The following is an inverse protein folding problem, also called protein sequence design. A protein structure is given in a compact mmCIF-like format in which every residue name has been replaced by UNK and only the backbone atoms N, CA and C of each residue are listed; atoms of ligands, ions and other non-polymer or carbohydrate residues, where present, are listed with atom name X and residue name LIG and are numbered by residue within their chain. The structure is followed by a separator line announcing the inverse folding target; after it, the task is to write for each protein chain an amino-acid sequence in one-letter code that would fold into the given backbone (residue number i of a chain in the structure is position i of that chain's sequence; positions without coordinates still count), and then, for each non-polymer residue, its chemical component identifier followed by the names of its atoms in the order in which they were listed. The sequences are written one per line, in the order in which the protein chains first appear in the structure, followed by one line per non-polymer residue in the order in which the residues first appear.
data_IF_671645740063
#
_entry.id   IF_671645740063
#
_cell.length_a   1.000
_cell.length_b   1.000
_cell.length_c   1.000
_cell.angle_alpha   90.00
_cell.angle_beta   90.00
_cell.angle_gamma   90.00
#
_symmetry.space_group_name_H-M   'P 1'
#
loop_
_entity.id
_entity.type
_entity.pdbx_description
1 polymer ?
#
# COMPACT_ATOMS: atom_id res chain seq x y z
N UNK A 1 -53.77 -64.44 31.59
CA UNK A 1 -52.92 -64.42 30.03
C UNK A 1 -52.73 -62.99 29.81
N UNK A 2 -51.05 -63.03 30.28
CA UNK A 2 -50.35 -61.72 29.96
C UNK A 2 -49.09 -62.15 28.94
N UNK A 3 -49.78 -61.17 27.31
CA UNK A 3 -49.09 -61.21 26.67
C UNK A 3 -47.67 -60.15 26.95
N UNK A 4 -46.30 -61.16 27.10
CA UNK A 4 -45.15 -60.31 27.18
C UNK A 4 -44.71 -59.57 25.92
N UNK A 5 -44.77 -59.38 25.38
CA UNK A 5 -44.13 -57.75 24.71
C UNK A 5 -42.88 -57.64 24.33
N UNK A 6 -41.83 -58.49 23.66
CA UNK A 6 -40.20 -58.18 23.91
C UNK A 6 -39.92 -56.85 22.39
N UNK A 7 -39.75 -55.99 23.18
CA UNK A 7 -39.22 -54.99 21.95
C UNK A 7 -37.61 -55.31 21.70
N UNK A 8 -37.41 -55.05 20.35
CA UNK A 8 -36.30 -55.48 19.77
C UNK A 8 -35.82 -54.09 19.86
N UNK A 9 -35.07 -53.41 20.30
CA UNK A 9 -33.97 -52.67 19.97
C UNK A 9 -32.99 -52.73 19.19
N UNK A 10 -33.19 -52.28 17.84
CA UNK A 10 -32.51 -52.44 16.87
C UNK A 10 -31.15 -51.17 16.88
N UNK A 11 -30.21 -51.83 17.17
CA UNK A 11 -28.99 -51.25 17.19
C UNK A 11 -28.81 -50.89 15.74
N UNK A 12 -28.76 -49.13 15.46
CA UNK A 12 -27.98 -48.87 14.35
C UNK A 12 -26.58 -48.31 14.50
N UNK A 13 -26.20 -49.15 14.22
CA UNK A 13 -24.59 -48.83 14.12
C UNK A 13 -24.42 -48.10 12.54
N UNK A 14 -24.70 -46.83 12.78
CA UNK A 14 -24.63 -45.68 11.75
C UNK A 14 -22.91 -45.83 10.91
N UNK A 15 -22.62 -46.33 9.49
CA UNK A 15 -21.95 -46.52 8.93
C UNK A 15 -22.19 -45.18 8.45
N UNK A 16 -21.01 -44.17 8.81
CA UNK A 16 -20.78 -42.79 8.34
C UNK A 16 -20.67 -43.29 7.40
N UNK A 17 -20.63 -41.97 6.18
CA UNK A 17 -19.79 -42.75 4.96
C UNK A 17 -18.49 -42.01 5.10
N UNK A 18 -17.46 -43.12 4.72
CA UNK A 18 -16.38 -42.69 4.53
C UNK A 18 -15.62 -41.96 3.74
N UNK A 19 -16.72 -41.05 3.10
CA UNK A 19 -16.26 -39.58 2.38
C UNK A 19 -16.46 -38.80 3.02
N UNK A 20 -16.53 -38.74 4.04
CA UNK A 20 -16.59 -37.70 5.18
C UNK A 20 -14.90 -37.02 5.32
N UNK A 21 -13.91 -38.09 5.26
CA UNK A 21 -12.37 -37.74 5.45
C UNK A 21 -12.40 -37.29 3.73
N UNK A 22 -12.45 -36.26 3.66
CA UNK A 22 -12.12 -35.30 2.29
C UNK A 22 -10.98 -34.58 3.53
N UNK A 23 -9.95 -34.97 2.28
CA UNK A 23 -8.64 -34.60 2.67
C UNK A 23 -9.13 -32.85 3.05
N UNK A 24 -8.12 -32.45 4.32
CA UNK A 24 -8.36 -31.19 4.52
C UNK A 24 -7.26 -30.81 3.91
N UNK A 25 -7.94 -30.04 2.46
CA UNK A 25 -6.73 -29.41 1.84
C UNK A 25 -5.75 -28.54 2.77
N UNK A 26 -4.92 -28.97 2.68
CA UNK A 26 -3.57 -28.43 3.46
C UNK A 26 -3.62 -27.04 2.99
N UNK A 27 -4.15 -25.91 3.87
CA UNK A 27 -3.99 -24.61 3.13
C UNK A 27 -2.20 -24.49 2.93
N UNK A 28 -1.88 -24.18 2.03
CA UNK A 28 -0.17 -23.84 2.32
C UNK A 28 0.01 -22.95 3.02
N UNK A 29 0.64 -23.10 3.47
CA UNK A 29 1.42 -21.63 4.89
C UNK A 29 1.64 -20.52 4.74
N UNK A 30 1.58 -19.16 4.92
CA UNK A 30 1.97 -18.25 4.38
C UNK A 30 3.27 -18.19 4.26
N UNK A 31 3.79 -17.72 3.50
CA UNK A 31 5.07 -17.63 2.89
C UNK A 31 5.60 -16.87 3.30
N UNK A 32 6.59 -17.06 3.94
CA UNK A 32 7.19 -15.39 4.76
C UNK A 32 7.28 -14.19 4.06
N UNK A 33 6.55 -12.71 4.45
CA UNK A 33 6.15 -11.58 4.44
C UNK A 33 7.49 -10.66 4.10
N UNK A 34 8.60 -11.29 4.58
CA UNK A 34 9.89 -10.28 4.76
C UNK A 34 10.95 -11.74 4.10
N UNK A 35 11.70 -10.92 3.52
CA UNK A 35 12.77 -12.02 2.67
C UNK A 35 14.33 -11.43 2.54
N UNK A 36 15.45 -12.27 2.02
CA UNK A 36 16.56 -12.25 1.46
C UNK A 36 16.43 -11.00 0.79
N UNK A 37 15.96 -10.48 0.15
CA UNK A 37 15.72 -9.92 -0.85
C UNK A 37 15.60 -8.27 -0.55
N UNK A 38 14.73 -8.35 0.38
CA UNK A 38 13.85 -6.97 1.40
C UNK A 38 15.38 -6.22 1.50
N UNK A 39 16.06 -7.24 2.19
CA UNK A 39 17.08 -6.70 3.30
C UNK A 39 18.23 -5.95 2.29
N UNK A 40 17.96 -6.84 1.36
CA UNK A 40 19.36 -6.19 -0.15
C UNK A 40 18.72 -5.01 -0.55
N UNK A 41 17.51 -4.80 -1.08
CA UNK A 41 16.73 -3.59 -1.23
C UNK A 41 16.53 -2.37 -0.56
N UNK A 42 16.38 -3.03 0.85
CA UNK A 42 16.79 -1.58 2.32
C UNK A 42 18.45 -1.47 2.54
N UNK A 43 19.35 -2.15 1.95
CA UNK A 43 20.29 -1.68 2.42
C UNK A 43 20.80 -0.80 0.85
N UNK A 44 20.36 -1.39 -0.62
CA UNK A 44 20.17 -0.50 -1.73
C UNK A 44 19.83 0.92 -1.32
N UNK A 45 18.62 1.20 -1.00
CA UNK A 45 17.94 2.26 -0.30
C UNK A 45 18.82 3.36 0.47
N UNK A 46 19.64 2.34 1.57
CA UNK A 46 20.43 3.44 2.46
C UNK A 46 21.47 3.75 2.06
N UNK A 47 22.31 2.98 0.62
CA UNK A 47 23.34 3.15 0.17
C UNK A 47 23.06 4.70 -0.42
N UNK A 48 22.12 4.25 -1.47
CA UNK A 48 21.46 5.64 -2.36
C UNK A 48 21.30 6.46 -1.44
N UNK A 49 20.51 6.48 -0.40
CA UNK A 49 20.45 7.95 0.80
C UNK A 49 21.66 8.49 1.25
N UNK A 50 22.42 8.12 1.74
CA UNK A 50 23.47 8.34 2.59
C UNK A 50 25.35 8.34 1.43
N UNK A 51 24.60 7.94 0.39
CA UNK A 51 25.26 9.02 -1.18
C UNK A 51 24.89 10.20 -1.43
N UNK A 52 23.38 10.36 -1.00
CA UNK A 52 22.71 12.05 -1.53
C UNK A 52 22.66 12.57 -0.41
N UNK A 53 22.92 12.05 0.38
CA UNK A 53 22.77 13.20 1.57
C UNK A 53 23.73 14.42 1.84
N UNK A 54 24.96 13.98 1.59
CA UNK A 54 26.14 15.06 1.44
C UNK A 54 25.72 16.54 -0.02
N UNK A 55 24.85 15.89 -1.13
CA UNK A 55 24.27 16.60 -2.03
C UNK A 55 22.97 17.42 -1.73
N UNK A 56 22.83 17.19 -0.25
CA UNK A 56 21.32 17.40 -0.02
C UNK A 56 21.27 19.45 -0.25
N UNK A 57 22.24 20.07 0.75
CA UNK A 57 22.23 21.26 0.11
C UNK A 57 22.55 21.85 -1.29
N UNK A 58 23.35 21.64 -2.02
CA UNK A 58 23.53 21.64 -3.52
C UNK A 58 22.07 21.60 -4.07
N UNK A 59 21.15 20.54 -4.21
CA UNK A 59 20.36 20.32 -4.87
C UNK A 59 19.22 21.26 -4.00
N UNK A 60 18.82 21.57 -2.90
CA UNK A 60 18.13 22.69 -2.15
C UNK A 60 18.45 24.03 -3.01
N UNK A 61 19.59 24.38 -2.79
CA UNK A 61 20.08 25.81 -3.38
C UNK A 61 19.95 25.46 -4.90
N UNK A 62 20.05 25.08 -5.72
CA UNK A 62 20.11 24.81 -7.18
C UNK A 62 18.75 24.54 -7.95
N UNK A 63 17.94 24.21 -7.50
CA UNK A 63 16.47 24.16 -7.42
C UNK A 63 15.62 25.08 -7.09
N UNK A 64 16.14 26.03 -5.88
CA UNK A 64 15.59 27.41 -5.53
C UNK A 64 16.15 28.87 -6.12
N UNK A 65 16.92 28.44 -7.37
CA UNK A 65 17.59 29.01 -8.03
C UNK A 65 16.72 30.17 -8.78
N UNK A 66 16.91 31.40 -8.60
CA UNK A 66 15.48 32.32 -9.00
C UNK A 66 15.18 32.26 -11.09
N UNK A 67 16.08 31.78 -12.05
CA UNK A 67 15.93 31.07 -12.83
C UNK A 67 15.37 30.27 -13.21
N UNK A 68 15.42 29.14 -11.91
CA UNK A 68 14.77 27.74 -12.34
C UNK A 68 13.41 27.81 -11.34
N UNK A 69 13.25 28.75 -10.92
CA UNK A 69 12.01 29.60 -10.04
C UNK A 69 11.06 30.27 -11.09
N UNK A 70 11.89 30.86 -11.74
CA UNK A 70 11.03 31.96 -12.94
C UNK A 70 10.45 30.83 -14.06
N UNK A 71 10.91 29.77 -14.33
CA UNK A 71 9.79 28.96 -15.01
C UNK A 71 8.39 28.19 -14.54
N UNK A 72 7.69 29.09 -15.15
CA UNK A 72 6.24 28.53 -15.37
C UNK A 72 5.95 26.79 -15.31
N UNK A 73 6.39 26.52 -15.95
CA UNK A 73 6.13 24.92 -16.79
C UNK A 73 6.42 24.08 -15.81
N UNK A 74 7.70 24.35 -15.44
CA UNK A 74 7.98 23.61 -14.05
C UNK A 74 7.22 23.81 -12.43
N UNK A 75 6.94 25.11 -12.43
CA UNK A 75 5.90 25.60 -11.29
C UNK A 75 4.51 24.65 -11.58
N UNK A 76 3.98 24.97 -12.79
CA UNK A 76 2.54 24.12 -13.17
C UNK A 76 2.45 22.67 -13.03
N UNK A 77 4.12 22.53 -13.52
CA UNK A 77 4.10 20.48 -13.15
C UNK A 77 4.21 19.72 -11.87
N UNK A 78 5.46 20.85 -11.01
CA UNK A 78 5.41 20.70 -9.37
C UNK A 78 3.91 20.59 -8.85
N UNK A 79 3.06 21.49 -9.36
CA UNK A 79 2.13 22.01 -8.70
C UNK A 79 0.83 20.89 -8.86
N UNK A 80 0.54 20.11 -10.09
CA UNK A 80 0.04 19.16 -10.82
C UNK A 80 0.38 17.70 -10.58
N UNK A 81 1.88 17.81 -10.12
CA UNK A 81 2.51 16.47 -9.66
C UNK A 81 2.14 15.95 -7.87
N UNK A 82 2.59 17.35 -6.88
CA UNK A 82 1.95 17.60 -5.96
C UNK A 82 0.62 17.16 -5.93
N UNK A 83 -0.54 18.07 -6.03
CA UNK A 83 -2.07 17.47 -5.78
C UNK A 83 -2.42 16.39 -6.55
N UNK A 84 -1.69 15.90 -7.42
CA UNK A 84 -1.99 14.40 -8.03
C UNK A 84 -1.66 13.48 -7.04
N UNK A 85 -0.38 13.52 -6.19
CA UNK A 85 -0.09 12.39 -5.68
C UNK A 85 -0.72 12.51 -4.09
N UNK A 86 -1.04 13.61 -3.68
CA UNK A 86 -1.55 14.00 -2.05
C UNK A 86 -2.82 15.34 -2.20
N UNK A 87 -3.79 15.19 -2.20
CA UNK A 87 -4.68 13.79 -1.81
C UNK A 87 -4.95 12.95 -3.29
N UNK A 88 -4.62 12.85 -4.04
CA UNK A 88 -5.06 12.72 -5.52
C UNK A 88 -5.50 10.71 -5.24
N UNK A 89 -3.77 10.00 -5.11
CA UNK A 89 -3.80 8.79 -4.87
C UNK A 89 -4.58 8.23 -3.98
N UNK A 90 -5.21 8.82 -3.12
CA UNK A 90 -5.99 8.16 -2.11
C UNK A 90 -7.70 8.38 -2.26
N UNK A 91 -7.44 9.45 -3.06
CA UNK A 91 -9.09 9.70 -4.44
C UNK A 91 -9.33 8.70 -5.20
N UNK A 92 -7.90 8.13 -6.02
CA UNK A 92 -7.95 7.64 -6.98
C UNK A 92 -8.33 5.71 -6.58
N UNK A 93 -7.39 5.81 -5.90
CA UNK A 93 -7.56 4.33 -5.25
C UNK A 93 -8.60 3.98 -4.55
N UNK A 94 -9.26 5.01 -3.56
CA UNK A 94 -10.45 5.03 -2.69
C UNK A 94 -11.76 4.80 -4.10
N UNK A 95 -11.90 5.64 -5.16
CA UNK A 95 -12.24 5.75 -6.20
C UNK A 95 -12.52 4.13 -7.15
N UNK A 96 -11.10 3.78 -7.54
CA UNK A 96 -10.86 2.39 -8.35
C UNK A 96 -11.68 1.03 -7.45
N UNK A 97 -11.64 1.13 -5.93
CA UNK A 97 -12.16 0.22 -5.28
C UNK A 97 -13.59 0.24 -5.10
N UNK A 98 -14.18 1.12 -5.40
CA UNK A 98 -15.74 1.51 -5.09
C UNK A 98 -16.23 1.46 -6.63
N UNK A 99 -15.62 1.85 -7.52
CA UNK A 99 -15.88 1.49 -8.68
C UNK A 99 -16.07 -0.16 -9.03
N UNK A 100 -14.53 -0.67 -9.17
CA UNK A 100 -14.44 -2.05 -9.03
C UNK A 100 -15.85 -2.87 -8.19
N UNK A 101 -16.20 -2.36 -6.99
CA UNK A 101 -17.14 -2.96 -6.52
C UNK A 101 -18.66 -3.38 -7.18
N UNK A 102 -19.00 -2.03 -7.75
CA UNK A 102 -19.98 -1.79 -8.06
C UNK A 102 -20.25 -2.37 -9.34
N UNK A 103 -19.20 -2.63 -10.25
CA UNK A 103 -18.89 -3.19 -11.72
C UNK A 103 -18.58 -4.81 -11.24
N UNK A 104 -18.46 -4.99 -10.39
CA UNK A 104 -18.27 -6.37 -10.24
C UNK A 104 -16.83 -6.99 -10.49
N UNK A 105 -15.84 -5.91 -10.33
CA UNK A 105 -14.73 -6.17 -11.12
C UNK A 105 -13.84 -5.91 -10.17
N UNK A 106 -13.55 -7.54 -9.39
CA UNK A 106 -12.45 -7.39 -8.35
C UNK A 106 -11.11 -7.66 -8.30
N UNK A 107 -10.61 -7.42 -9.88
CA UNK A 107 -9.28 -7.29 -9.96
C UNK A 107 -8.81 -5.65 -9.71
N UNK A 108 -9.76 -4.53 -10.30
CA UNK A 108 -10.37 -3.01 -9.94
C UNK A 108 -10.32 -2.64 -8.69
N UNK A 109 -11.35 -3.23 -7.97
CA UNK A 109 -11.30 -3.99 -6.62
C UNK A 109 -9.88 -3.84 -5.93
N UNK A 110 -9.26 -4.91 -6.03
CA UNK A 110 -8.47 -5.51 -5.35
C UNK A 110 -7.49 -3.87 -5.06
N UNK A 111 -6.56 -3.72 -6.76
CA UNK A 111 -6.23 -2.79 -6.97
C UNK A 111 -6.21 -1.57 -6.36
N UNK A 112 -7.31 -1.12 -6.12
CA UNK A 112 -8.12 0.07 -5.16
C UNK A 112 -7.80 -0.06 -3.63
N UNK A 113 -8.23 -1.13 -3.26
CA UNK A 113 -7.91 -1.82 -2.23
C UNK A 113 -6.75 -1.63 -1.10
N UNK A 114 -5.67 -2.13 -2.30
CA UNK A 114 -4.20 -2.55 -1.34
C UNK A 114 -3.62 -1.26 -2.17
N UNK A 115 -3.71 -0.36 -2.76
CA UNK A 115 -3.08 0.59 -3.15
C UNK A 115 -3.40 1.95 -2.02
N UNK A 116 -4.80 1.82 -1.88
CA UNK A 116 -4.98 2.98 -0.50
C UNK A 116 -4.38 2.36 0.42
N UNK A 117 -4.26 0.89 1.22
CA UNK A 117 -4.04 0.33 2.20
C UNK A 117 -2.16 0.45 2.34
N UNK A 118 -1.40 0.25 1.46
CA UNK A 118 -0.05 0.71 1.08
C UNK A 118 0.33 1.92 1.33
N UNK A 119 -0.48 3.12 0.61
CA UNK A 119 -0.41 4.36 1.17
C UNK A 119 -0.54 4.29 2.60
N UNK A 120 -1.52 4.45 3.37
CA UNK A 120 -1.72 4.40 4.47
C UNK A 120 -1.23 3.88 5.44
N UNK A 121 -0.66 2.92 5.22
CA UNK A 121 0.36 2.34 6.12
C UNK A 121 1.87 2.99 5.69
N UNK A 122 2.20 3.45 4.63
CA UNK A 122 3.38 3.74 4.41
C UNK A 122 2.81 5.41 4.95
N UNK A 123 2.31 6.22 4.97
CA UNK A 123 2.01 7.53 5.26
C UNK A 123 2.01 7.28 7.00
N UNK A 124 1.41 6.63 7.74
CA UNK A 124 1.73 5.99 9.16
C UNK A 124 3.09 6.22 9.53
N UNK A 125 3.82 4.95 8.64
CA UNK A 125 5.08 4.72 8.75
C UNK A 125 6.42 6.47 9.07
N UNK A 126 5.74 7.13 7.60
CA UNK A 126 6.30 8.07 7.31
C UNK A 126 5.99 9.28 8.47
N UNK A 127 4.88 9.13 9.29
CA UNK A 127 4.45 10.49 9.86
C UNK A 127 5.28 9.90 11.19
N UNK A 128 5.04 8.75 12.04
CA UNK A 128 6.34 8.37 13.14
C UNK A 128 7.30 8.67 13.27
N UNK A 129 7.58 8.66 11.71
CA UNK A 129 9.45 8.90 11.90
C UNK A 129 10.06 10.65 11.60
N UNK A 130 9.16 11.52 11.01
CA UNK A 130 8.58 13.23 11.05
C UNK A 130 8.52 13.17 12.26
N UNK A 131 7.94 12.57 13.67
CA UNK A 131 7.91 13.54 14.61
C UNK A 131 8.76 13.39 15.65
N UNK A 132 9.40 11.87 15.17
CA UNK A 132 10.44 11.32 15.89
C UNK A 132 12.22 12.06 15.85
N UNK A 133 12.10 12.09 14.34
CA UNK A 133 13.43 12.58 13.58
C UNK A 133 13.73 13.92 13.43
N UNK A 134 11.90 14.83 13.59
CA UNK A 134 12.60 16.65 13.40
C UNK A 134 13.51 16.83 12.83
N UNK A 135 13.32 16.37 11.61
CA UNK A 135 14.23 16.99 10.41
C UNK A 135 13.97 18.69 9.78
N UNK A 136 14.65 19.58 10.01
CA UNK A 136 14.16 20.73 9.34
C UNK A 136 14.25 20.59 7.55
N UNK A 137 13.24 21.89 7.46
CA UNK A 137 12.76 21.69 6.44
C UNK A 137 13.76 22.45 5.04
N UNK A 138 14.09 22.40 3.93
CA UNK A 138 14.60 23.31 3.29
C UNK A 138 14.45 24.79 3.48
N UNK A 139 13.09 25.19 3.11
CA UNK A 139 12.78 26.25 3.11
C UNK A 139 13.08 27.49 4.47
N UNK A 140 13.03 26.64 5.73
CA UNK A 140 13.43 27.14 6.70
C UNK A 140 15.11 27.77 6.60
N UNK A 141 15.94 27.17 6.24
CA UNK A 141 17.50 27.18 5.83
C UNK A 141 18.13 25.99 4.85
N UNK A 142 17.85 26.64 3.77
CA UNK A 142 18.59 26.09 2.49
C UNK A 142 19.86 25.64 2.72
N UNK A 143 20.84 26.44 3.49
CA UNK A 143 22.08 25.64 3.98
C UNK A 143 22.46 24.86 5.12
N UNK A 144 21.47 24.38 5.93
CA UNK A 144 21.24 23.94 7.18
C UNK A 144 20.65 22.24 6.90
N UNK A 145 21.12 21.77 6.00
CA UNK A 145 20.68 19.99 5.94
C UNK A 145 21.10 19.04 7.10
N UNK A 146 21.68 19.57 7.66
CA UNK A 146 21.68 18.59 9.09
C UNK A 146 21.21 19.00 10.45
N UNK A 147 20.04 19.89 10.47
CA UNK A 147 19.53 20.48 11.42
C UNK A 147 18.62 19.20 11.59
N UNK A 148 18.64 18.73 12.91
CA UNK A 148 17.82 17.26 13.51
C UNK A 148 17.57 17.80 14.96
N UNK A 149 16.10 17.56 14.97
CA UNK A 149 15.76 17.90 16.77
C UNK A 149 14.77 16.76 16.93
N UNK A 150 15.18 15.80 18.01
CA UNK A 150 14.49 14.83 18.29
C UNK A 150 13.11 15.20 18.56
N UNK A 151 11.78 14.53 18.43
CA UNK A 151 10.11 15.03 18.82
C UNK A 151 10.11 16.19 18.19
N UNK A 152 10.63 16.99 17.92
CA UNK A 152 10.32 18.50 17.37
C UNK A 152 9.66 18.78 16.40
N UNK A 153 9.58 17.25 15.43
CA UNK A 153 8.00 17.07 14.10
C UNK A 153 6.71 17.40 15.24
N UNK A 154 6.71 16.80 16.27
CA UNK A 154 5.35 17.22 16.80
C UNK A 154 4.70 18.29 16.83
N UNK A 155 3.65 18.78 16.42
CA UNK A 155 2.89 19.83 16.06
C UNK A 155 3.77 21.17 15.65
N UNK A 156 5.05 20.93 14.54
CA UNK A 156 5.60 21.99 14.21
C UNK A 156 6.23 21.24 12.58
N UNK A 157 5.62 22.11 12.00
CA UNK A 157 5.80 21.36 10.56
C UNK A 157 7.49 21.53 9.76
N UNK A 158 7.60 22.71 10.12
CA UNK A 158 9.20 23.02 10.07
C UNK A 158 10.18 21.93 10.37
N UNK A 159 9.89 20.67 11.12
CA UNK A 159 10.89 20.11 11.97
C UNK A 159 10.52 18.32 11.03
N UNK A 160 9.61 18.74 10.20
CA UNK A 160 8.35 17.63 9.41
C UNK A 160 9.28 17.25 7.99
N UNK A 161 10.42 17.38 7.72
CA UNK A 161 11.24 17.21 6.77
C UNK A 161 10.97 15.30 6.21
N UNK A 162 11.90 15.06 7.25
CA UNK A 162 12.13 13.35 6.86
C UNK A 162 11.20 12.69 7.41
N UNK A 163 11.13 11.55 6.39
CA UNK A 163 11.42 11.36 5.32
C UNK A 163 9.96 12.48 4.67
N UNK A 164 9.98 12.18 3.48
CA UNK A 164 9.36 12.80 2.21
C UNK A 164 7.65 11.99 1.84
N UNK A 165 6.54 12.51 2.88
CA UNK A 165 5.46 11.74 2.36
C UNK A 165 5.32 11.47 1.48
N UNK A 166 4.96 12.74 0.87
CA UNK A 166 4.41 12.54 -0.82
C UNK A 166 5.20 11.58 -2.03
N UNK A 167 6.26 11.26 -1.38
CA UNK A 167 7.26 10.43 -1.89
C UNK A 167 7.09 8.92 -1.72
N UNK A 168 6.76 8.86 0.00
CA UNK A 168 6.22 7.77 0.39
C UNK A 168 4.72 7.31 -0.42
N UNK A 169 3.50 8.13 -0.43
CA UNK A 169 2.31 7.71 -0.86
C UNK A 169 2.52 7.31 -2.23
N UNK A 170 3.33 8.02 -3.07
CA UNK A 170 3.89 7.59 -4.94
C UNK A 170 4.14 6.42 -4.91
N UNK A 171 5.40 6.07 -4.18
CA UNK A 171 5.93 4.79 -4.15
C UNK A 171 5.09 3.90 -3.71
N UNK A 172 4.13 4.37 -2.79
CA UNK A 172 3.23 3.21 -2.27
C UNK A 172 2.75 2.46 -3.46
N UNK A 173 2.00 3.80 -4.15
CA UNK A 173 0.59 3.60 -5.25
C UNK A 173 1.73 2.59 -6.46
N UNK A 174 2.85 3.21 -6.76
CA UNK A 174 3.94 2.45 -8.00
C UNK A 174 4.00 1.26 -7.33
N UNK A 175 4.55 0.61 -5.99
CA UNK A 175 4.99 -0.31 -6.55
C UNK A 175 3.41 -1.17 -5.81
N UNK A 176 2.42 -1.11 -5.69
CA UNK A 176 0.96 -1.82 -5.26
C UNK A 176 0.60 -1.77 -6.69
N UNK A 177 0.47 -1.13 -7.62
CA UNK A 177 -0.43 -0.93 -8.79
C UNK A 177 0.94 -1.46 -9.72
N UNK A 178 2.02 -1.92 -10.19
CA UNK A 178 3.14 -2.79 -10.54
C UNK A 178 2.84 -4.54 -9.95
N UNK A 179 3.21 -4.22 -8.64
CA UNK A 179 3.18 -5.96 -7.89
C UNK A 179 1.76 -6.52 -8.49
N UNK A 180 0.27 -5.69 -8.48
CA UNK A 180 -0.53 -6.13 -8.98
C UNK A 180 -0.68 -6.03 -10.34
N UNK A 181 0.12 -5.73 -11.35
CA UNK A 181 -0.01 -5.69 -12.60
C UNK A 181 0.75 -7.12 -12.53
N UNK A 182 2.03 -6.92 -12.51
CA UNK A 182 2.36 -8.42 -12.48
C UNK A 182 2.20 -9.38 -12.46
N UNK A 183 0.92 -9.97 -11.67
CA UNK A 183 0.01 -10.90 -11.13
C UNK A 183 -0.83 -10.90 -11.77
N UNK A 184 -1.58 -10.00 -12.53
CA UNK A 184 -2.88 -9.89 -13.50
C UNK A 184 -2.60 -9.90 -14.77
N UNK A 185 -1.77 -9.24 -15.12
CA UNK A 185 -1.47 -8.65 -16.46
C UNK A 185 0.30 -8.53 -16.62
N UNK A 186 1.24 -9.76 -16.59
CA UNK A 186 2.64 -9.88 -16.76
C UNK A 186 3.01 -8.93 -18.25
N UNK A 187 2.26 -9.48 -18.99
CA UNK A 187 2.70 -8.43 -20.07
C UNK A 187 2.86 -6.66 -20.38
N UNK A 188 2.33 -6.61 -19.32
CA UNK A 188 1.64 -4.95 -19.49
C UNK A 188 3.15 -4.65 -18.24
N UNK A 189 3.42 -5.26 -17.58
CA UNK A 189 4.41 -4.68 -16.53
C UNK A 189 5.80 -3.99 -16.48
N UNK A 190 6.10 -4.13 -17.85
CA UNK A 190 6.86 -3.68 -18.93
C UNK A 190 7.15 -2.04 -19.26
N UNK A 191 5.65 -1.63 -19.07
CA UNK A 191 5.31 -0.45 -19.90
C UNK A 191 4.55 0.59 -18.19
N UNK A 192 4.17 -0.84 -17.26
CA UNK A 192 3.30 0.02 -16.07
C UNK A 192 4.17 0.62 -14.72
N UNK A 193 5.52 -0.51 -14.57
CA UNK A 193 6.15 -0.14 -13.53
C UNK A 193 7.24 1.03 -14.02
N UNK A 194 8.23 1.37 -15.44
CA UNK A 194 8.40 2.61 -15.80
C UNK A 194 7.61 3.90 -16.12
N UNK A 195 6.18 3.64 -16.10
CA UNK A 195 5.51 5.01 -16.01
C UNK A 195 5.05 5.34 -14.37
N UNK A 196 4.85 3.98 -13.65
CA UNK A 196 4.50 4.40 -12.28
C UNK A 196 5.15 4.84 -11.16
N UNK A 197 6.86 4.71 -11.52
CA UNK A 197 8.11 5.07 -10.91
C UNK A 197 8.74 6.28 -11.42
N UNK A 198 8.43 6.29 -12.31
CA UNK A 198 8.45 7.66 -13.10
C UNK A 198 7.77 8.82 -12.59
N UNK A 199 6.58 8.38 -12.70
CA UNK A 199 5.41 9.64 -11.89
C UNK A 199 6.14 9.21 -10.34
N UNK A 200 6.13 8.79 -9.66
CA UNK A 200 7.05 8.77 -8.18
C UNK A 200 7.89 9.47 -8.18
N UNK A 201 8.92 9.44 -8.93
CA UNK A 201 10.10 10.16 -8.97
C UNK A 201 10.12 11.65 -9.24
N UNK A 202 8.96 11.75 -10.32
CA UNK A 202 8.89 13.13 -10.49
C UNK A 202 8.53 13.87 -9.31
N UNK A 203 7.71 13.19 -8.58
CA UNK A 203 6.51 13.30 -7.15
C UNK A 203 7.51 13.75 -6.08
N UNK A 204 8.72 12.69 -5.66
CA UNK A 204 9.84 13.01 -5.36
C UNK A 204 10.49 14.46 -5.51
N UNK A 205 10.87 14.61 -6.46
CA UNK A 205 11.52 15.98 -7.42
C UNK A 205 10.77 17.26 -7.13
N UNK A 206 9.57 17.12 -7.62
CA UNK A 206 8.21 18.32 -7.41
C UNK A 206 8.55 18.60 -5.84
N UNK A 207 8.41 17.80 -4.58
CA UNK A 207 8.73 18.05 -3.33
C UNK A 207 10.42 18.71 -3.30
N UNK A 208 11.24 18.74 -3.88
CA UNK A 208 12.37 19.02 -3.56
C UNK A 208 12.56 20.71 -4.15
N UNK A 209 11.89 20.71 -5.59
CA UNK A 209 11.74 22.47 -6.32
C UNK A 209 10.26 22.69 -5.49
N UNK A 210 9.77 22.06 -4.80
CA UNK A 210 8.73 22.99 -3.71
C UNK A 210 9.52 23.30 -2.21
N UNK A 211 10.79 23.49 -2.19
CA UNK A 211 11.95 23.31 -1.33
C UNK A 211 10.83 23.09 0.20
N UNK A 212 10.31 21.66 -0.09
CA UNK A 212 9.98 21.02 1.38
C UNK A 212 10.69 20.07 1.71
N UNK A 213 11.18 19.16 1.07
CA UNK A 213 12.39 18.01 1.37
C UNK A 213 13.14 17.99 0.56
N UNK A 214 14.60 17.72 1.56
CA UNK A 214 16.07 17.34 1.03
C UNK A 214 15.94 16.17 -0.37
N UNK A 215 17.11 15.85 -0.80
CA UNK A 215 16.75 14.77 -1.82
C UNK A 215 17.37 13.68 -0.84
N UNK A 216 17.57 13.06 0.25
CA UNK A 216 17.79 12.59 0.61
C UNK A 216 16.32 12.01 2.19
N UNK A 217 15.88 12.85 2.18
CA UNK A 217 14.31 12.39 2.36
C UNK A 217 13.53 11.64 1.62
N UNK A 218 13.60 12.40 0.15
CA UNK A 218 12.94 11.72 -0.69
C UNK A 218 13.44 10.43 -1.00
N UNK A 219 14.42 9.79 -1.04
CA UNK A 219 14.97 8.50 -1.28
C UNK A 219 15.08 7.91 -0.69
N UNK A 220 14.57 8.31 0.67
CA UNK A 220 14.14 6.98 2.34
C UNK A 220 12.69 6.91 1.97
N UNK A 221 11.86 8.36 1.71
CA UNK A 221 10.86 8.63 1.34
C UNK A 221 10.42 6.88 0.32
N UNK A 222 11.11 7.10 -0.97
CA UNK A 222 11.29 5.99 -2.03
C UNK A 222 11.10 4.58 -1.19
N UNK A 223 12.01 4.06 -0.51
CA UNK A 223 12.00 3.36 0.23
C UNK A 223 10.95 2.96 0.92
N UNK A 224 10.73 3.68 1.73
CA UNK A 224 9.38 3.18 2.55
C UNK A 224 7.68 3.19 2.31
N UNK A 225 8.06 3.89 0.79
CA UNK A 225 6.43 3.68 -0.28
C UNK A 225 6.42 2.58 -1.12
N UNK A 226 7.83 1.86 -1.20
CA UNK A 226 8.16 0.62 -1.96
C UNK A 226 7.97 -0.80 -1.17
N UNK A 227 8.25 -0.50 0.27
CA UNK A 227 8.18 -1.71 0.93
C UNK A 227 6.90 -1.13 1.42
N UNK A 228 6.14 -0.17 1.75
CA UNK A 228 4.51 -0.21 2.19
C UNK A 228 3.53 -1.18 0.83
N UNK A 229 3.73 -1.05 -0.51
CA UNK A 229 3.12 -1.82 -1.77
C UNK A 229 3.93 -2.76 -1.73
N UNK A 230 4.77 -2.86 -1.76
CA UNK A 230 4.83 -4.17 -1.87
C UNK A 230 4.94 -5.43 -0.61
N UNK A 231 4.95 -4.80 0.18
CA UNK A 231 4.05 -6.09 1.16
C UNK A 231 2.86 -5.67 1.66
N UNK A 232 2.03 -4.84 1.68
CA UNK A 232 0.58 -4.82 1.39
C UNK A 232 0.12 -6.36 0.00
N UNK A 233 0.69 -6.13 -1.06
CA UNK A 233 0.00 -6.69 -1.97
C UNK A 233 0.61 -8.29 -1.57
N UNK A 234 1.74 -8.68 -1.43
CA UNK A 234 2.04 -9.86 -0.65
C UNK A 234 1.44 -10.56 0.76
N UNK A 235 1.02 -9.75 1.46
CA UNK A 235 0.36 -10.10 2.50
C UNK A 235 -0.79 -10.61 1.85
N UNK A 236 -1.86 -9.52 1.28
CA UNK A 236 -3.06 -10.24 0.47
C UNK A 236 -2.71 -11.58 0.01
N UNK A 237 -1.68 -11.69 -1.20
CA UNK A 237 -1.37 -12.86 -2.11
C UNK A 237 -1.07 -13.47 -1.15
N UNK A 238 -0.73 -14.10 -0.01
CA UNK A 238 -0.48 -14.66 0.48
C UNK A 238 -1.37 -15.51 1.83
N UNK A 239 -2.12 -14.48 1.93
CA UNK A 239 -3.71 -14.89 2.99
C UNK A 239 -4.74 -14.09 2.31
N UNK A 240 -5.02 -14.79 1.00
CA UNK A 240 -6.42 -14.97 0.26
C UNK A 240 -8.06 -14.53 1.05
N UNK A 241 -7.47 -15.51 2.26
CA UNK A 241 -8.51 -15.41 3.08
C UNK A 241 -8.41 -14.27 4.51
N UNK A 242 -7.84 -13.71 4.44
CA UNK A 242 -7.29 -11.82 5.63
C UNK A 242 -8.95 -11.82 5.90
N UNK A 243 -9.27 -11.76 7.17
CA UNK A 243 -10.09 -10.76 7.77
C UNK A 243 -10.77 -9.29 6.97
N UNK A 244 -9.57 -9.06 6.44
CA UNK A 244 -9.77 -7.60 5.77
C UNK A 244 -10.26 -7.61 4.34
N UNK A 245 -9.85 -8.67 4.08
CA UNK A 245 -10.11 -9.11 2.55
C UNK A 245 -11.85 -9.74 2.24
N UNK A 246 -11.84 -10.09 3.43
CA UNK A 246 -13.55 -10.62 3.91
C UNK A 246 -14.22 -9.56 4.14
N UNK A 247 -13.52 -8.90 4.94
CA UNK A 247 -14.88 -7.95 5.16
C UNK A 247 -14.63 -6.93 3.51
N UNK A 248 -13.77 -6.41 3.31
CA UNK A 248 -13.85 -5.50 1.99
C UNK A 248 -14.16 -5.63 0.71
N UNK A 249 -13.70 -6.77 0.07
CA UNK A 249 -13.99 -7.66 -0.70
C UNK A 249 -15.12 -8.77 -0.96
N UNK A 250 -15.40 -9.17 0.21
CA UNK A 250 -16.90 -10.01 -0.01
C UNK A 250 -18.56 -9.36 0.87
N UNK A 251 -17.94 -8.05 1.28
CA UNK A 251 -18.91 -7.37 1.57
C UNK A 251 -19.97 -7.03 0.79
N UNK A 252 -21.28 -7.12 1.01
CA UNK A 252 -22.54 -6.91 0.27
C UNK A 252 -23.46 -6.63 1.17
N UNK A 253 -24.05 -5.55 0.22
CA UNK A 253 -25.25 -4.74 1.07
C UNK A 253 -26.93 -5.68 0.04
N UNK A 254 -27.26 -6.29 1.69
CA UNK A 254 -28.83 -6.95 0.34
C UNK A 254 -29.44 -6.08 0.99
N UNK A 255 -30.63 -5.80 0.36
CA UNK A 255 -31.68 -5.22 0.36
C UNK A 255 -32.64 -6.97 1.15
N UNK A 256 -33.14 -6.03 2.31
CA UNK A 256 -34.28 -7.03 3.25
C UNK A 256 -35.53 -5.90 3.57
N UNK A 257 -36.53 -6.28 3.32
CA UNK A 257 -37.93 -5.48 2.85
C UNK A 257 -36.97 -4.09 2.87
N UNK A 258 -37.96 -2.99 3.52
CA UNK A 258 -37.68 -1.59 3.50
C UNK A 258 -36.22 -1.32 4.07
N UNK A 259 -35.56 -2.18 4.23
CA UNK A 259 -33.76 -1.93 4.87
C UNK A 259 -32.88 -2.61 3.81
N UNK A 260 -31.51 -2.48 4.82
CA UNK A 260 -30.24 -3.51 4.06
C UNK A 260 -29.70 -3.91 4.94
N UNK A 261 -29.46 -5.12 4.70
CA UNK A 261 -28.26 -5.91 5.81
C UNK A 261 -27.04 -6.42 5.19
N UNK A 262 -26.28 -5.75 5.74
CA UNK A 262 -24.61 -6.50 5.58
C UNK A 262 -24.81 -8.12 5.51
N UNK A 263 -24.02 -8.59 4.59
CA UNK A 263 -23.66 -9.76 4.71
C UNK A 263 -22.32 -10.18 4.00
N UNK A 264 -21.70 -10.62 4.91
CA UNK A 264 -20.36 -10.79 4.86
C UNK A 264 -20.36 -12.42 4.08
N UNK A 265 -19.92 -12.39 2.79
CA UNK A 265 -19.95 -13.61 2.06
C UNK A 265 -18.81 -14.42 2.45
N UNK A 266 -18.94 -15.96 3.16
CA UNK A 266 -18.02 -16.46 2.92
C UNK A 266 -17.92 -17.21 1.30
N UNK A 267 -17.52 -17.01 0.72
CA UNK A 267 -17.59 -17.31 -0.98
C UNK A 267 -16.47 -18.75 -0.99
N UNK A 268 -17.85 -20.24 -1.04
CA UNK A 268 -17.48 -21.24 -1.38
C UNK A 268 -15.63 -21.72 -1.94
N UNK A 269 -14.75 -22.15 -1.59
CA UNK A 269 -13.83 -22.33 -2.41
C UNK A 269 -13.83 -23.14 -3.45
N UNK A 270 -14.94 -23.41 -4.29
CA UNK A 270 -15.23 -24.13 -5.34
C UNK A 270 -15.08 -22.65 -6.30
N UNK A 271 -15.14 -21.54 -5.99
CA UNK A 271 -15.46 -20.40 -6.79
C UNK A 271 -14.33 -19.14 -7.09
N UNK A 272 -12.99 -19.76 -5.79
CA UNK A 272 -11.60 -19.24 -6.06
C UNK A 272 -11.00 -19.88 -7.00
N UNK A 273 -11.14 -20.91 -7.60
CA UNK A 273 -10.40 -21.85 -8.13
C UNK A 273 -10.47 -21.57 -10.04
N UNK A 274 -11.85 -20.69 -10.10
CA UNK A 274 -12.26 -20.23 -12.01
C UNK A 274 -11.88 -19.07 -12.39
N UNK A 275 -10.94 -18.13 -10.99
CA UNK A 275 -10.45 -16.48 -11.53
C UNK A 275 -8.83 -16.91 -11.62
#
# INVERSE_FOLDING_TARGET
MRRRTIALVALWLGLAPLSALRAQETVPEPGPLFTYRDALLAGGFLLVGRAVYPLDEYYAQRLQDSSTQANRKLQTLATVVTTTVAPGSLYIGGGMYVVGRLAKNHKLASLGLHGTEALLVGESVAYVIKNVVGRQRPYVGPRNARSYALLRGVGRRDYQSFPSGHTVAAFAAAAAVTAETSRNAPNSTWIVAPVMYGGAALAGVSRMYNNQHWASDVVIGAAIGTFAGLKIVRFHDSRPHSGLDRIFLTATLVPVGDGHSLRLGVLPASLVERR
#
